data_IF_272911842368
#
_entry.id   IF_272911842368
#
_cell.length_a   1.000
_cell.length_b   1.000
_cell.length_c   1.000
_cell.angle_alpha   90.00
_cell.angle_beta   90.00
_cell.angle_gamma   90.00
#
_symmetry.space_group_name_H-M   'P 1'
#
loop_
_entity.id
_entity.type
_entity.pdbx_description
1 polymer ?
#
# COMPACT_ATOMS: atom_id res chain seq x y z
N UNK A 1 0.29 -10.82 17.72
CA UNK A 1 -0.14 -10.40 16.51
C UNK A 1 0.10 -9.29 15.89
N UNK A 2 0.15 -8.14 16.54
CA UNK A 2 0.84 -7.18 15.93
C UNK A 2 2.24 -6.52 15.87
N UNK A 3 3.01 -7.76 16.62
CA UNK A 3 4.55 -7.49 16.29
C UNK A 3 5.18 -8.52 15.62
N UNK A 4 4.12 -9.64 14.72
CA UNK A 4 4.84 -9.88 13.98
C UNK A 4 4.80 -9.01 12.21
N UNK A 5 3.55 -8.71 12.15
CA UNK A 5 3.27 -7.67 10.75
C UNK A 5 3.71 -6.35 11.25
N UNK A 6 4.11 -5.86 12.13
CA UNK A 6 4.91 -4.51 12.15
C UNK A 6 6.52 -4.74 11.98
N UNK A 7 6.94 -6.27 12.44
CA UNK A 7 8.25 -6.21 11.98
C UNK A 7 8.30 -6.89 10.29
N UNK A 8 7.64 -7.58 10.11
CA UNK A 8 7.33 -7.67 8.52
C UNK A 8 6.85 -6.62 7.43
N UNK A 9 6.46 -5.71 8.00
CA UNK A 9 6.11 -4.36 7.40
C UNK A 9 7.56 -3.23 7.35
N UNK A 10 8.17 -3.53 8.72
CA UNK A 10 9.80 -2.80 8.61
C UNK A 10 10.86 -3.26 7.70
N UNK A 11 10.75 -4.41 7.48
CA UNK A 11 11.48 -5.38 7.03
C UNK A 11 11.18 -5.33 5.48
N UNK A 12 10.47 -5.30 4.94
CA UNK A 12 8.99 -4.92 3.34
C UNK A 12 10.09 -3.51 2.85
N UNK A 13 9.75 -2.12 4.34
CA UNK A 13 10.03 -1.19 3.18
C UNK A 13 11.69 -0.80 3.22
N UNK A 14 12.51 -1.74 4.03
CA UNK A 14 13.69 -1.79 4.28
C UNK A 14 14.51 -2.20 2.68
N UNK A 15 13.44 -3.54 2.85
CA UNK A 15 14.25 -4.23 1.44
C UNK A 15 13.67 -3.44 0.34
N UNK A 16 12.51 -2.60 -0.09
CA UNK A 16 12.43 -1.80 -1.30
C UNK A 16 13.33 -0.47 -1.10
N UNK A 17 13.84 -0.05 0.14
CA UNK A 17 14.31 1.32 0.01
C UNK A 17 15.76 0.56 -0.43
N UNK A 18 16.67 -0.12 0.11
CA UNK A 18 17.58 -0.82 -0.41
C UNK A 18 17.87 -1.71 -1.90
N UNK A 19 17.31 -2.19 -2.23
CA UNK A 19 16.72 -2.30 -3.65
C UNK A 19 16.88 -1.19 -4.55
N UNK A 20 15.90 -0.38 -4.43
CA UNK A 20 15.94 0.49 -5.36
C UNK A 20 17.22 1.52 -5.22
N UNK A 21 17.57 1.83 -3.89
CA UNK A 21 19.16 2.41 -3.85
C UNK A 21 20.10 2.11 -4.50
N UNK A 22 20.62 0.59 -4.64
CA UNK A 22 21.40 -0.40 -5.47
C UNK A 22 20.90 0.17 -7.07
N UNK A 23 19.92 -0.22 -7.12
CA UNK A 23 19.65 0.16 -8.76
C UNK A 23 19.79 1.27 -9.04
N UNK A 24 19.78 2.77 -8.81
CA UNK A 24 20.13 4.00 -8.61
C UNK A 24 21.36 3.78 -8.88
N UNK A 25 22.61 3.39 -7.84
CA UNK A 25 23.82 3.09 -7.81
C UNK A 25 24.54 2.28 -9.69
N UNK A 26 24.04 1.62 -9.23
CA UNK A 26 24.84 0.56 -10.51
C UNK A 26 23.57 1.14 -11.91
N UNK A 27 22.97 2.05 -12.45
CA UNK A 27 22.63 2.34 -13.53
C UNK A 27 23.07 3.43 -13.61
N UNK A 28 23.75 3.47 -15.19
CA UNK A 28 24.65 4.02 -15.55
C UNK A 28 24.12 5.35 -16.02
N UNK A 29 24.49 7.19 -15.48
CA UNK A 29 24.45 8.32 -16.15
C UNK A 29 23.93 8.22 -17.54
N UNK A 30 24.27 7.77 -18.82
CA UNK A 30 24.21 8.11 -19.90
C UNK A 30 23.90 6.54 -20.60
N UNK A 31 22.55 6.85 -21.37
CA UNK A 31 22.43 5.08 -21.91
C UNK A 31 23.18 4.64 -22.82
N UNK A 32 24.50 5.29 -23.29
CA UNK A 32 25.44 5.01 -24.15
C UNK A 32 26.38 3.84 -23.37
N UNK A 33 26.29 3.81 -22.25
CA UNK A 33 26.73 2.91 -21.28
C UNK A 33 26.61 1.54 -21.24
N UNK A 34 27.13 1.02 -20.83
CA UNK A 34 26.29 -0.84 -20.46
C UNK A 34 26.49 -0.95 -19.34
N UNK A 35 24.75 -1.57 -18.90
CA UNK A 35 24.37 -1.41 -17.39
C UNK A 35 24.99 -2.93 -16.41
N UNK A 36 25.60 -2.73 -15.77
CA UNK A 36 26.55 -3.71 -15.28
C UNK A 36 25.69 -5.22 -14.99
N UNK A 37 24.69 -4.95 -14.66
CA UNK A 37 23.69 -6.00 -14.26
C UNK A 37 23.68 -6.84 -15.76
N UNK A 38 23.10 -7.97 -15.91
CA UNK A 38 22.33 -8.64 -16.73
C UNK A 38 21.04 -8.48 -16.99
N UNK A 39 20.18 -8.54 -18.26
CA UNK A 39 19.07 -8.36 -18.64
C UNK A 39 18.06 -9.29 -17.91
N UNK A 40 18.10 -10.37 -17.49
CA UNK A 40 17.68 -11.43 -16.47
C UNK A 40 18.12 -10.89 -14.98
N UNK A 41 18.86 -10.42 -14.35
CA UNK A 41 18.87 -10.00 -13.32
C UNK A 41 18.22 -8.62 -12.96
N UNK A 42 18.03 -7.49 -13.93
CA UNK A 42 17.41 -6.50 -14.21
C UNK A 42 15.60 -6.73 -13.89
N UNK A 43 15.08 -8.06 -14.80
CA UNK A 43 13.72 -8.60 -14.62
C UNK A 43 13.31 -9.00 -13.15
N UNK A 44 14.40 -9.67 -12.65
CA UNK A 44 14.30 -10.56 -11.23
C UNK A 44 14.09 -9.60 -10.38
N UNK A 45 14.74 -8.35 -10.55
CA UNK A 45 14.87 -7.13 -9.72
C UNK A 45 13.30 -6.56 -9.90
N UNK A 46 12.85 -6.51 -10.82
CA UNK A 46 11.72 -5.46 -10.92
C UNK A 46 10.56 -6.46 -10.37
N UNK A 47 10.43 -8.19 -11.17
CA UNK A 47 9.88 -8.37 -10.34
C UNK A 47 9.60 -8.85 -8.49
N UNK A 48 10.67 -8.52 -7.91
CA UNK A 48 10.91 -8.87 -6.54
C UNK A 48 10.30 -7.41 -5.98
N UNK A 49 10.48 -6.17 -6.43
CA UNK A 49 9.65 -5.18 -5.97
C UNK A 49 8.35 -5.38 -6.23
N UNK A 50 7.90 -5.95 -7.61
CA UNK A 50 6.54 -6.10 -7.37
C UNK A 50 5.89 -7.17 -6.16
N UNK A 51 6.36 -7.88 -5.92
CA UNK A 51 6.25 -8.79 -4.79
C UNK A 51 6.26 -8.10 -3.62
N UNK A 52 7.22 -7.44 -3.34
CA UNK A 52 7.36 -6.46 -2.49
C UNK A 52 6.63 -5.22 -1.67
N UNK A 53 5.82 -4.98 -3.41
CA UNK A 53 4.64 -3.96 -3.07
C UNK A 53 3.59 -4.77 -2.85
N UNK A 54 2.96 -5.95 -3.11
CA UNK A 54 1.91 -6.75 -3.02
C UNK A 54 1.57 -7.37 -1.86
N UNK A 55 3.04 -7.76 -1.19
CA UNK A 55 2.98 -7.64 0.52
C UNK A 55 2.82 -6.27 1.32
N UNK A 56 3.56 -5.38 0.73
CA UNK A 56 2.92 -4.12 1.93
C UNK A 56 1.88 -3.81 1.53
N UNK A 57 1.05 -3.95 0.00
CA UNK A 57 -0.25 -3.42 0.06
C UNK A 57 -1.41 -4.89 1.31
N UNK A 58 -1.04 -5.71 1.16
CA UNK A 58 -1.63 -6.77 2.23
C UNK A 58 -1.66 -6.60 3.30
N UNK A 59 -0.28 -6.17 4.07
CA UNK A 59 0.09 -5.70 5.30
C UNK A 59 -0.40 -4.54 5.76
N UNK A 60 -0.97 -3.28 4.64
CA UNK A 60 -1.53 -1.95 4.82
C UNK A 60 -3.00 -2.48 4.82
N UNK A 61 -3.99 -3.03 4.16
CA UNK A 61 -5.40 -3.82 4.01
C UNK A 61 -5.86 -4.47 5.71
N UNK A 62 -5.07 -5.16 5.90
CA UNK A 62 -4.70 -6.01 7.19
C UNK A 62 -4.88 -4.86 8.17
N UNK A 63 -4.05 -3.64 8.27
CA UNK A 63 -4.39 -2.58 9.17
C UNK A 63 -5.11 -1.68 9.36
N UNK A 64 -5.99 -1.75 8.16
CA UNK A 64 -7.10 -0.87 8.11
C UNK A 64 -6.16 0.43 7.47
N UNK A 65 -5.47 0.90 6.89
CA UNK A 65 -4.51 2.32 6.55
C UNK A 65 -4.82 2.31 4.84
N UNK A 66 -5.42 1.36 3.92
CA UNK A 66 -5.14 1.66 2.41
C UNK A 66 -6.33 2.74 2.38
N UNK A 67 -7.47 3.19 3.08
CA UNK A 67 -8.42 4.01 2.87
C UNK A 67 -7.57 5.55 3.02
N UNK A 68 -6.41 5.60 4.03
CA UNK A 68 -6.27 6.52 4.85
C UNK A 68 -4.96 7.36 3.54
N UNK A 69 -4.32 6.35 3.27
CA UNK A 69 -3.03 6.58 2.59
C UNK A 69 -3.21 7.12 0.82
N UNK A 70 -4.61 7.27 0.61
CA UNK A 70 -4.63 7.93 -0.70
C UNK A 70 -5.02 9.28 -0.91
N UNK A 71 -4.48 10.08 -1.40
CA UNK A 71 -4.24 11.40 -1.78
C UNK A 71 -6.22 11.86 -2.01
N UNK A 72 -6.27 13.20 -1.67
CA UNK A 72 -7.50 13.37 -2.21
C UNK A 72 -7.41 14.79 -2.79
N UNK A 73 -7.82 15.54 -3.58
CA UNK A 73 -8.70 16.91 -3.91
C UNK A 73 -9.28 17.54 -2.14
N UNK A 74 -8.60 18.85 -2.33
CA UNK A 74 -9.15 19.90 -1.03
C UNK A 74 -9.93 20.05 -1.62
N UNK A 75 -10.56 20.03 -2.68
CA UNK A 75 -12.07 20.28 -2.85
C UNK A 75 -13.23 19.22 -3.14
N UNK A 76 -12.61 17.88 -3.12
CA UNK A 76 -13.34 16.52 -3.12
C UNK A 76 -14.04 16.47 -2.33
N UNK A 77 -15.46 16.29 -2.16
CA UNK A 77 -16.60 15.89 -1.59
C UNK A 77 -16.02 14.44 -0.65
N UNK A 78 -15.70 14.12 0.56
CA UNK A 78 -15.42 12.92 1.14
C UNK A 78 -16.28 11.91 0.57
N UNK A 79 -15.99 10.74 0.24
CA UNK A 79 -16.65 9.37 -0.29
C UNK A 79 -17.70 8.90 0.79
N UNK A 80 -17.20 9.18 1.89
CA UNK A 80 -18.13 8.60 3.26
C UNK A 80 -18.64 9.91 4.04
N UNK A 81 -20.33 9.98 4.43
CA UNK A 81 -20.62 10.74 4.94
C UNK A 81 -20.94 10.13 5.84
N UNK A 82 -20.04 10.07 6.97
CA UNK A 82 -20.42 9.89 8.57
C UNK A 82 -21.66 10.63 9.18
N UNK A 83 -22.98 9.94 9.54
CA UNK A 83 -23.70 10.04 9.96
C UNK A 83 -24.15 9.49 11.42
N UNK A 84 -23.76 10.79 12.61
CA UNK A 84 -24.38 9.83 13.91
C UNK A 84 -25.80 8.85 13.91
N UNK A 85 -25.48 8.11 14.76
CA UNK A 85 -26.78 7.21 14.93
C UNK A 85 -27.63 7.36 16.25
N UNK A 86 -27.64 8.78 16.64
CA UNK A 86 -28.10 9.05 17.72
C UNK A 86 -29.70 9.19 17.62
N UNK A 87 -30.19 9.06 16.81
CA UNK A 87 -32.01 9.30 16.49
C UNK A 87 -32.40 7.67 15.72
N UNK A 88 -31.87 6.49 15.91
CA UNK A 88 -33.19 5.68 15.72
C UNK A 88 -33.94 4.97 15.94
N UNK A 89 -35.14 6.12 16.11
CA UNK A 89 -35.97 5.13 16.63
C UNK A 89 -36.93 3.97 16.34
N UNK A 90 -36.92 3.22 17.23
CA UNK A 90 -37.80 1.98 16.84
C UNK A 90 -39.21 2.02 16.40
N UNK A 91 -38.92 1.38 15.37
CA UNK A 91 -40.13 1.06 14.55
C UNK A 91 -41.04 0.29 14.96
N UNK A 92 -42.29 0.89 15.39
CA UNK A 92 -43.38 0.26 16.09
C UNK A 92 -44.05 -0.75 15.19
N UNK A 93 -44.08 -2.46 15.16
CA UNK A 93 -45.04 -3.10 14.86
C UNK A 93 -46.36 -2.37 14.98
N UNK A 94 -47.49 -1.59 13.76
CA UNK A 94 -48.78 -2.01 13.95
C UNK A 94 -49.12 -3.79 14.00
N UNK A 95 -49.43 -4.25 14.57
CA UNK A 95 -50.58 -5.63 15.10
C UNK A 95 -51.39 -5.26 13.97
N UNK A 96 -51.66 -5.36 12.89
CA UNK A 96 -52.94 -5.13 12.41
C UNK A 96 -54.03 -6.75 12.20
N UNK A 97 -55.20 -6.92 12.93
CA UNK A 97 -55.99 -7.80 13.09
C UNK A 97 -56.67 -8.56 12.58
#
# INVERSE_FOLDING_TARGET
MNDETAKEREIMLVMRKLLTTIVREVTPEHKSLKHPLSEQTIQDIRACLGLITAREKELADDAGRTAQERPYFVDEPPATKVVPITNIGKIKQDEDD
#
